data_IF_978636253828
#
_entry.id   IF_978636253828
#
_cell.length_a   1.000
_cell.length_b   1.000
_cell.length_c   1.000
_cell.angle_alpha   90.00
_cell.angle_beta   90.00
_cell.angle_gamma   90.00
#
_symmetry.space_group_name_H-M   'P 1'
#
loop_
_entity.id
_entity.type
_entity.pdbx_description
1 polymer ?
#
# COMPACT_ATOMS: atom_id res chain seq x y z
N UNK A 1 10.38 -22.30 18.55
CA UNK A 1 9.43 -22.66 17.71
C UNK A 1 9.12 -21.08 17.34
N UNK A 2 9.78 -20.66 15.86
CA UNK A 2 10.17 -19.23 15.32
C UNK A 2 8.45 -18.97 14.86
N UNK A 3 8.10 -17.60 15.46
CA UNK A 3 6.95 -17.05 15.54
C UNK A 3 7.19 -16.71 13.92
N UNK A 4 6.18 -17.66 13.47
CA UNK A 4 6.05 -17.34 11.49
C UNK A 4 5.30 -15.79 11.80
N UNK A 5 5.53 -14.68 11.65
CA UNK A 5 5.70 -13.15 11.55
C UNK A 5 4.08 -13.69 10.31
N UNK A 6 2.80 -12.92 10.67
CA UNK A 6 1.44 -13.02 9.78
C UNK A 6 2.03 -12.07 8.73
N UNK A 7 1.72 -12.59 7.21
CA UNK A 7 2.25 -11.98 6.06
C UNK A 7 1.30 -10.04 6.34
N UNK A 8 2.16 -9.31 6.00
CA UNK A 8 1.68 -7.89 5.85
C UNK A 8 0.40 -8.07 4.76
N UNK A 9 -0.57 -7.68 5.19
CA UNK A 9 -1.82 -7.03 4.27
C UNK A 9 -1.63 -6.43 3.03
N UNK A 10 -2.15 -6.65 2.15
CA UNK A 10 -2.41 -6.14 0.40
C UNK A 10 -2.84 -4.84 0.91
N UNK A 11 -2.53 -3.18 0.11
CA UNK A 11 -3.28 -1.82 0.48
C UNK A 11 -4.42 -2.22 -0.92
N UNK A 12 -4.28 -3.02 -1.64
CA UNK A 12 -5.13 -3.39 -2.69
C UNK A 12 -6.74 -2.93 -2.35
N UNK A 13 -7.05 -1.67 -2.82
CA UNK A 13 -8.71 -1.77 -2.80
C UNK A 13 -9.96 -2.45 -4.14
N UNK A 14 -8.99 -3.27 -4.92
CA UNK A 14 -9.65 -3.59 -5.91
C UNK A 14 -10.01 -2.82 -6.94
N UNK A 15 -9.15 -2.08 -7.12
CA UNK A 15 -8.97 -0.59 -8.44
C UNK A 15 -8.20 -0.83 -8.89
N UNK A 16 -8.06 -0.83 -10.17
CA UNK A 16 -7.04 -1.61 -10.57
C UNK A 16 -6.78 0.48 -11.68
N UNK A 17 -6.46 1.76 -11.19
CA UNK A 17 -6.31 2.96 -12.44
C UNK A 17 -4.25 3.46 -11.79
N UNK A 18 -4.20 3.50 -13.14
CA UNK A 18 -2.70 4.16 -13.33
C UNK A 18 -2.27 5.51 -13.15
N UNK A 19 -2.21 6.10 -13.20
CA UNK A 19 -1.51 7.40 -13.38
C UNK A 19 -0.07 7.85 -14.33
N UNK A 20 0.09 8.81 -15.02
CA UNK A 20 0.76 9.04 -16.12
C UNK A 20 2.39 8.79 -15.50
N UNK A 21 2.48 8.43 -14.45
CA UNK A 21 3.76 8.24 -12.96
C UNK A 21 3.99 6.40 -13.02
N UNK A 22 2.91 5.48 -13.63
CA UNK A 22 2.57 4.26 -13.41
C UNK A 22 2.15 4.32 -11.79
N UNK A 23 1.67 5.20 -11.03
CA UNK A 23 1.13 5.10 -9.68
C UNK A 23 -0.09 4.89 -9.71
N UNK A 24 -0.79 3.65 -9.03
CA UNK A 24 -1.80 2.98 -8.83
C UNK A 24 -2.82 4.32 -8.21
N UNK A 25 -3.51 5.10 -8.48
CA UNK A 25 -4.58 6.18 -7.88
C UNK A 25 -5.46 5.42 -6.52
N UNK A 26 -5.47 4.18 -6.54
CA UNK A 26 -6.23 3.36 -5.77
C UNK A 26 -5.59 3.13 -4.47
N UNK A 27 -4.12 1.90 -4.56
CA UNK A 27 -3.33 1.99 -3.62
C UNK A 27 -2.34 2.69 -3.30
N UNK A 28 -1.97 3.34 -4.03
CA UNK A 28 -0.51 4.48 -4.23
C UNK A 28 0.61 3.82 -4.46
N UNK A 29 0.64 2.00 -4.77
CA UNK A 29 1.74 1.62 -5.56
C UNK A 29 2.30 1.65 -6.74
N UNK A 30 3.54 1.81 -7.10
CA UNK A 30 3.73 1.73 -8.22
C UNK A 30 3.49 0.38 -8.84
N UNK A 31 3.39 0.00 -10.14
CA UNK A 31 3.18 -1.32 -10.93
C UNK A 31 4.86 -1.97 -10.63
N UNK A 32 5.73 -1.31 -10.33
CA UNK A 32 7.13 -2.51 -10.01
C UNK A 32 6.91 -3.10 -8.38
N UNK A 33 5.70 -2.23 -7.72
CA UNK A 33 5.79 -2.79 -6.38
C UNK A 33 5.07 -3.66 -6.18
N UNK A 34 3.78 -3.04 -7.22
CA UNK A 34 2.49 -4.45 -7.37
C UNK A 34 2.60 -6.39 -8.00
N UNK A 35 3.89 -5.80 -9.08
CA UNK A 35 4.26 -6.77 -9.38
C UNK A 35 5.26 -7.99 -8.65
N UNK A 36 5.90 -6.91 -7.58
CA UNK A 36 7.07 -7.85 -6.49
C UNK A 36 6.49 -8.02 -5.45
N UNK A 37 5.14 -7.72 -5.16
CA UNK A 37 4.72 -7.66 -4.01
C UNK A 37 4.68 -8.93 -3.51
N UNK A 38 4.50 -10.25 -4.05
CA UNK A 38 4.39 -11.62 -3.87
C UNK A 38 5.76 -12.01 -3.42
N UNK A 39 6.61 -11.42 -4.01
CA UNK A 39 7.93 -12.09 -3.61
C UNK A 39 8.75 -10.78 -2.59
N UNK A 40 7.97 -10.32 -1.89
CA UNK A 40 8.69 -9.09 -1.04
C UNK A 40 8.58 -9.87 0.32
N UNK A 41 9.43 -9.56 1.20
CA UNK A 41 9.32 -9.73 2.86
C UNK A 41 8.59 -9.23 3.22
N UNK A 42 8.76 -9.13 4.85
CA UNK A 42 7.26 -8.45 5.17
C UNK A 42 8.07 -7.04 6.00
N UNK A 43 9.25 -6.98 5.80
CA UNK A 43 10.14 -5.79 6.28
C UNK A 43 9.73 -4.67 4.60
N UNK A 44 10.06 -5.24 3.81
CA UNK A 44 10.14 -4.98 2.21
C UNK A 44 8.77 -4.42 2.04
N UNK A 45 7.55 -5.30 2.32
CA UNK A 45 6.04 -4.87 2.59
C UNK A 45 5.91 -3.58 2.99
N UNK A 46 6.23 -3.67 4.38
CA UNK A 46 6.26 -2.64 5.53
C UNK A 46 6.72 -0.93 4.94
N UNK A 47 7.72 -1.37 4.25
CA UNK A 47 8.38 0.27 3.65
C UNK A 47 7.80 0.50 2.09
N UNK A 48 7.42 -0.59 1.54
CA UNK A 48 6.19 -0.02 0.64
C UNK A 48 4.72 0.64 0.97
N UNK A 49 4.63 0.21 1.88
CA UNK A 49 3.27 0.80 2.71
C UNK A 49 3.41 2.36 3.03
N UNK A 50 4.92 2.22 3.61
CA UNK A 50 4.93 4.04 3.89
C UNK A 50 5.40 4.83 2.90
N UNK A 51 6.02 4.46 1.74
CA UNK A 51 5.76 5.38 0.36
C UNK A 51 4.56 5.16 -0.08
N UNK A 52 3.75 4.07 -0.15
CA UNK A 52 2.33 4.49 -0.52
C UNK A 52 1.32 5.09 0.90
N UNK A 53 1.66 6.00 1.77
CA UNK A 53 1.26 7.01 2.22
C UNK A 53 1.98 7.75 2.56
N UNK A 54 3.31 7.71 2.12
CA UNK A 54 3.59 9.51 1.95
C UNK A 54 3.36 9.75 0.25
N UNK A 55 3.06 9.11 -0.49
CA UNK A 55 2.55 9.42 -2.05
C UNK A 55 1.02 10.12 -2.10
N UNK A 56 0.16 9.10 -1.29
CA UNK A 56 -1.26 9.55 -0.96
C UNK A 56 -1.40 10.86 -0.28
N UNK A 57 -0.18 11.53 0.87
CA UNK A 57 -0.40 12.56 1.41
C UNK A 57 0.17 13.61 0.14
N UNK A 58 1.08 13.24 -0.44
CA UNK A 58 1.88 14.29 -1.22
C UNK A 58 0.65 14.54 -2.54
N UNK A 59 -0.26 13.80 -2.95
CA UNK A 59 -1.48 13.51 -3.73
C UNK A 59 -2.73 14.64 -3.39
N UNK A 60 -2.40 14.34 -1.89
CA UNK A 60 -3.89 14.99 -1.29
C UNK A 60 -4.86 14.57 -1.05
N UNK A 61 -4.74 12.96 -1.18
CA UNK A 61 -5.96 11.70 -0.99
C UNK A 61 -6.17 11.11 0.03
N UNK A 62 -5.60 11.71 1.33
CA UNK A 62 -5.10 11.48 2.27
C UNK A 62 -6.48 12.83 3.06
N UNK A 63 -7.73 13.05 2.82
CA UNK A 63 -8.59 13.43 3.32
C UNK A 63 -8.22 12.33 5.42
N UNK A 64 -7.78 13.38 6.22
CA UNK A 64 -7.56 12.74 7.33
C UNK A 64 -9.24 12.90 7.97
N UNK A 65 -10.08 11.45 7.83
CA UNK A 65 -10.83 11.84 8.07
C UNK A 65 -11.12 10.23 9.53
N UNK A 66 -11.39 10.75 10.72
CA UNK A 66 -10.86 10.00 11.82
C UNK A 66 -11.64 8.82 11.92
N UNK A 67 -10.85 8.17 11.59
CA UNK A 67 -10.80 6.23 11.23
C UNK A 67 -12.26 6.53 11.65
N UNK A 68 -13.11 5.13 11.08
CA UNK A 68 -14.31 4.58 11.85
C UNK A 68 -13.83 3.41 12.21
N UNK A 69 -13.68 3.34 13.83
CA UNK A 69 -13.86 2.23 14.51
C UNK A 69 -14.42 1.27 14.24
N UNK A 70 -14.15 -0.14 14.33
CA UNK A 70 -14.24 -1.11 13.85
C UNK A 70 -15.67 -1.37 15.33
N UNK A 71 -16.71 -1.95 14.79
CA UNK A 71 -18.07 -2.55 15.62
C UNK A 71 -18.60 -3.64 14.97
#
# INVERSE_FOLDING_TARGET
MTAVERPVASPCVSICALDDDDICTGCQRTVDEITRWSRMDNAERRVVLGLCHERAVAGGLVWMTPGKSGA
#
